data_IF_783538859945
#
_entry.id   IF_783538859945
#
_cell.length_a   1.000
_cell.length_b   1.000
_cell.length_c   1.000
_cell.angle_alpha   90.00
_cell.angle_beta   90.00
_cell.angle_gamma   90.00
#
_symmetry.space_group_name_H-M   'P 1'
#
loop_
_entity.id
_entity.type
_entity.pdbx_description
1 polymer ?
#
# COMPACT_ATOMS: atom_id res chain seq x y z
N UNK A 1 15.77 -14.02 -6.89
CA UNK A 1 16.57 -13.75 -5.29
C UNK A 1 16.23 -12.83 -5.16
N UNK A 2 16.27 -11.90 -5.56
CA UNK A 2 15.84 -9.83 -5.64
C UNK A 2 15.14 -9.91 -4.87
N UNK A 3 13.65 -10.57 -4.81
CA UNK A 3 12.56 -9.54 -4.14
C UNK A 3 12.37 -9.76 -2.55
N UNK A 4 13.30 -10.41 -2.02
CA UNK A 4 13.30 -10.98 -0.95
C UNK A 4 14.41 -10.22 0.33
N UNK A 5 14.96 -8.93 0.12
CA UNK A 5 16.10 -8.34 0.56
C UNK A 5 15.32 -7.29 0.69
N UNK A 6 16.11 -6.45 2.41
CA UNK A 6 15.41 -5.73 2.87
C UNK A 6 15.56 -4.05 1.78
N UNK A 7 16.77 -4.06 1.25
CA UNK A 7 16.94 -2.78 0.10
C UNK A 7 15.39 -3.02 -0.95
N UNK A 8 15.60 -3.99 -1.20
CA UNK A 8 14.05 -4.24 -2.50
C UNK A 8 12.80 -3.60 -1.71
N UNK A 9 12.58 -3.99 -0.57
CA UNK A 9 11.49 -3.37 0.18
C UNK A 9 11.17 -1.93 0.38
N UNK A 10 12.56 -1.61 0.91
CA UNK A 10 12.65 -0.34 1.44
C UNK A 10 12.84 0.60 -0.30
N UNK A 11 13.31 0.71 -1.68
CA UNK A 11 12.99 1.17 -2.42
C UNK A 11 11.50 1.44 -3.28
N UNK A 12 10.99 -0.05 -2.70
CA UNK A 12 9.36 0.33 -3.17
C UNK A 12 8.49 0.53 -1.91
N UNK A 13 8.74 1.08 -0.75
CA UNK A 13 7.95 1.84 0.48
C UNK A 13 8.40 3.32 -0.26
N UNK A 14 9.69 3.49 0.14
CA UNK A 14 9.92 5.06 -0.65
C UNK A 14 9.09 5.14 -1.62
N UNK A 15 9.45 4.39 -2.64
CA UNK A 15 8.30 5.46 -3.65
C UNK A 15 6.86 5.54 -3.79
N UNK A 16 6.22 4.28 -2.76
CA UNK A 16 4.55 4.21 -2.62
C UNK A 16 4.77 5.70 -2.10
N UNK A 17 5.76 6.05 -0.99
CA UNK A 17 5.23 6.85 0.19
C UNK A 17 5.72 7.96 -0.64
N UNK A 18 6.71 8.41 -1.76
CA UNK A 18 6.64 9.29 -2.87
C UNK A 18 5.52 10.11 -3.45
N UNK A 19 4.82 8.87 -3.96
CA UNK A 19 4.03 8.96 -4.91
C UNK A 19 2.51 9.13 -4.09
N UNK A 20 2.59 8.59 -3.07
CA UNK A 20 1.38 8.85 -1.89
C UNK A 20 1.25 10.63 -1.49
N UNK A 21 2.19 10.91 -1.43
CA UNK A 21 2.35 12.43 -1.09
C UNK A 21 2.09 13.54 -2.20
N UNK A 22 2.70 12.79 -3.26
CA UNK A 22 1.91 13.91 -4.57
C UNK A 22 0.84 13.69 -5.23
N UNK A 23 0.08 12.52 -5.41
CA UNK A 23 -1.06 12.27 -5.50
C UNK A 23 -2.17 12.08 -4.83
N UNK A 24 -2.94 13.67 -5.60
CA UNK A 24 -3.61 13.70 -4.68
C UNK A 24 -5.07 12.58 -4.75
N UNK A 25 -6.00 12.82 -3.85
CA UNK A 25 -7.41 11.55 -3.54
C UNK A 25 -6.42 10.64 -3.50
N UNK A 26 -6.62 9.21 -4.39
CA UNK A 26 -6.76 8.22 -4.53
C UNK A 26 -5.45 7.49 -5.52
N UNK A 27 -4.86 6.30 -4.83
CA UNK A 27 -3.41 5.75 -5.69
C UNK A 27 -4.14 3.77 -5.53
N UNK A 28 -3.92 3.31 -6.70
CA UNK A 28 -3.78 2.05 -7.01
C UNK A 28 -2.85 1.21 -6.73
N UNK A 29 -2.47 0.19 -5.51
CA UNK A 29 -1.17 0.01 -5.84
C UNK A 29 -0.89 -1.68 -6.10
N UNK A 30 -0.79 -1.98 -7.33
CA UNK A 30 -1.07 -3.70 -7.67
C UNK A 30 0.02 -4.41 -7.62
N UNK A 31 -0.29 -5.85 -6.72
CA UNK A 31 0.99 -6.16 -6.29
C UNK A 31 1.14 -8.09 -7.22
N UNK A 32 2.14 -8.41 -7.81
CA UNK A 32 1.95 -9.67 -8.37
C UNK A 32 1.23 -10.57 -7.72
N UNK A 33 1.18 -11.17 -6.40
CA UNK A 33 1.00 -12.29 -5.50
C UNK A 33 0.02 -11.76 -4.62
N UNK A 34 -0.78 -12.27 -3.76
CA UNK A 34 -0.88 -12.23 -2.38
C UNK A 34 0.13 -12.07 -1.24
N UNK A 35 1.13 -13.02 -1.37
CA UNK A 35 2.17 -13.91 -0.96
C UNK A 35 3.08 -12.24 -0.82
N UNK A 36 3.48 -11.85 -2.28
CA UNK A 36 3.91 -10.43 -1.87
C UNK A 36 3.87 -9.85 -1.19
N UNK A 37 2.36 -9.39 -1.37
CA UNK A 37 1.84 -7.97 -0.69
C UNK A 37 1.77 -8.09 0.60
N UNK A 38 1.35 -9.47 1.20
CA UNK A 38 1.75 -9.83 2.52
C UNK A 38 3.19 -9.41 3.33
N UNK A 39 3.97 -10.45 2.32
CA UNK A 39 5.23 -9.94 2.23
C UNK A 39 6.44 -8.55 2.97
N UNK A 40 5.44 -7.94 1.37
CA UNK A 40 5.97 -6.49 1.77
C UNK A 40 5.12 -5.20 3.07
N UNK A 41 4.24 -5.67 3.09
CA UNK A 41 3.61 -5.33 4.03
C UNK A 41 4.04 -5.79 5.53
N UNK A 42 4.61 -6.51 5.97
CA UNK A 42 4.95 -7.15 6.91
C UNK A 42 6.53 -6.04 7.14
N UNK A 43 6.85 -6.23 5.92
CA UNK A 43 8.49 -5.59 5.46
C UNK A 43 8.41 -3.76 6.18
N UNK A 44 7.11 -3.72 5.58
CA UNK A 44 6.89 -1.88 5.71
C UNK A 44 6.22 -1.66 6.90
N UNK A 45 5.64 -2.78 7.85
CA UNK A 45 6.01 -2.63 9.51
C UNK A 45 7.29 -2.99 9.81
N UNK A 46 7.92 -3.41 9.80
CA UNK A 46 9.16 -3.63 10.70
C UNK A 46 10.66 -2.74 10.25
N UNK A 47 10.04 -2.25 9.15
CA UNK A 47 11.83 -1.63 8.61
C UNK A 47 11.59 -0.34 9.05
N UNK A 48 12.54 0.40 9.58
CA UNK A 48 12.84 1.77 9.55
C UNK A 48 13.03 2.88 8.72
N UNK A 49 12.82 4.04 8.32
CA UNK A 49 13.50 5.20 7.82
C UNK A 49 14.92 5.24 8.34
N UNK A 50 15.89 4.47 7.74
CA UNK A 50 17.31 4.65 8.89
C UNK A 50 17.69 6.44 8.01
N UNK A 51 17.15 7.53 7.58
CA UNK A 51 17.91 8.05 6.97
C UNK A 51 17.17 9.27 7.78
N UNK A 52 16.25 9.16 8.42
CA UNK A 52 15.60 10.20 9.67
C UNK A 52 16.19 9.55 10.77
N UNK A 53 16.96 10.48 11.29
CA UNK A 53 17.59 10.43 12.39
C UNK A 53 16.65 11.08 14.19
N UNK A 54 15.55 11.35 13.93
CA UNK A 54 14.56 11.77 14.77
C UNK A 54 13.82 10.84 14.57
N UNK A 55 13.15 10.26 14.05
CA UNK A 55 12.06 9.83 13.70
C UNK A 55 11.43 7.78 13.41
N UNK A 56 11.32 7.59 14.65
CA UNK A 56 11.36 6.11 14.65
C UNK A 56 10.19 5.50 14.21
N UNK A 57 9.53 6.01 13.06
CA UNK A 57 8.11 5.23 11.92
C UNK A 57 9.05 4.23 11.57
N UNK A 58 8.21 3.62 11.44
CA UNK A 58 8.16 2.58 10.31
C UNK A 58 7.89 2.94 9.11
N UNK A 59 7.91 2.43 7.66
CA UNK A 59 7.60 2.40 6.21
C UNK A 59 5.97 2.45 6.45
N UNK A 60 5.36 2.06 7.53
CA UNK A 60 3.82 1.20 7.45
C UNK A 60 3.12 3.28 7.72
N UNK A 61 4.06 3.55 9.02
CA UNK A 61 3.18 4.33 9.63
C UNK A 61 3.41 5.65 8.50
N UNK A 62 4.83 5.98 7.93
CA UNK A 62 4.87 7.03 7.02
C UNK A 62 3.48 7.00 6.06
N UNK A 63 3.06 5.57 5.54
CA UNK A 63 2.04 5.59 4.77
C UNK A 63 0.41 6.21 4.98
N UNK A 64 0.81 5.40 6.39
CA UNK A 64 -0.73 5.44 6.90
C UNK A 64 -0.95 7.30 7.13
N UNK A 65 0.31 7.78 7.78
CA UNK A 65 -0.01 9.27 7.48
C UNK A 65 -0.07 10.10 6.37
N UNK A 66 0.54 9.53 5.29
CA UNK A 66 0.03 10.00 3.92
C UNK A 66 -1.44 9.96 3.10
N UNK A 67 -1.67 8.39 3.45
CA UNK A 67 -3.75 8.61 3.00
C UNK A 67 -3.36 7.07 3.73
N UNK A 68 -5.29 6.97 3.64
CA UNK A 68 -5.63 5.76 4.37
C UNK A 68 -5.07 4.72 3.75
N UNK A 69 -4.55 3.71 4.01
CA UNK A 69 -3.89 2.20 3.46
C UNK A 69 -5.46 1.14 3.75
N UNK A 70 -5.59 0.99 2.87
CA UNK A 70 -6.64 -0.65 2.65
C UNK A 70 -6.00 -1.24 1.61
N UNK A 71 -6.25 -2.51 2.34
CA UNK A 71 -5.77 -3.90 1.62
C UNK A 71 -6.44 -4.57 1.27
N UNK A 72 -6.52 -4.81 0.06
CA UNK A 72 -7.67 -6.21 -0.45
C UNK A 72 -7.49 -7.56 0.03
N UNK A 73 -8.77 -7.68 1.04
CA UNK A 73 -8.47 -9.57 1.32
C UNK A 73 -8.73 -10.84 0.53
N UNK A 74 -8.19 -11.68 0.30
CA UNK A 74 -7.96 -13.09 0.17
C UNK A 74 -9.46 -13.52 -0.53
N UNK A 75 -10.46 -13.09 0.44
CA UNK A 75 -11.78 -13.75 0.54
C UNK A 75 -12.36 -12.65 -0.30
N UNK A 76 -13.44 -13.45 -1.23
CA UNK A 76 -13.77 -12.23 -2.20
C UNK A 76 -14.99 -11.56 -1.75
N UNK A 77 -15.53 -12.38 -0.69
CA UNK A 77 -16.68 -11.94 -0.08
C UNK A 77 -16.44 -10.54 1.05
N UNK A 78 -15.23 -10.15 1.12
CA UNK A 78 -14.99 -8.78 1.82
C UNK A 78 -14.55 -7.49 1.39
N UNK A 79 -14.18 -8.14 -0.51
CA UNK A 79 -14.29 -7.38 -1.86
C UNK A 79 -14.90 -5.95 -1.79
N UNK A 80 -16.48 -6.24 -1.53
CA UNK A 80 -16.81 -4.63 -1.89
C UNK A 80 -17.02 -3.89 -0.67
N UNK A 81 -16.90 -4.81 0.55
CA UNK A 81 -16.27 -3.79 1.54
C UNK A 81 -14.82 -2.94 1.49
N UNK A 82 -14.24 -3.56 1.33
CA UNK A 82 -13.12 -2.85 1.11
C UNK A 82 -12.68 -1.47 0.14
N UNK A 83 -13.55 -2.53 -0.94
CA UNK A 83 -13.88 -1.04 -2.17
C UNK A 83 -14.70 -0.17 -1.50
N UNK A 84 -15.46 -0.20 -1.13
CA UNK A 84 -16.27 0.84 -0.50
C UNK A 84 -15.53 1.49 0.58
N UNK A 85 -15.31 1.19 1.21
CA UNK A 85 -14.26 2.17 2.15
C UNK A 85 -12.56 2.93 1.26
N UNK A 86 -12.43 2.12 0.68
CA UNK A 86 -10.93 2.97 -0.24
C UNK A 86 -12.17 4.10 -1.18
N UNK A 87 -13.53 3.64 -2.08
CA UNK A 87 -14.55 4.78 -2.52
C UNK A 87 -14.17 6.01 -1.45
N UNK A 88 -14.37 5.54 -0.04
CA UNK A 88 -15.20 7.24 1.02
C UNK A 88 -13.96 7.85 1.36
N UNK A 89 -12.85 6.72 1.28
CA UNK A 89 -11.84 7.60 1.80
C UNK A 89 -10.52 8.14 0.67
N UNK A 90 -10.74 8.19 -0.55
CA UNK A 90 -10.64 9.08 -1.78
C UNK A 90 -11.70 10.39 -1.93
N UNK A 91 -12.48 10.87 -1.38
CA UNK A 91 -12.72 11.75 -1.61
C UNK A 91 -12.87 12.34 0.17
N UNK A 92 -12.21 12.17 1.09
CA UNK A 92 -11.21 12.21 2.04
C UNK A 92 -10.40 13.60 1.80
N UNK A 93 -9.96 14.54 2.23
CA UNK A 93 -8.73 15.54 2.44
C UNK A 93 -7.68 14.97 2.50
N UNK A 94 -7.17 13.48 3.09
CA UNK A 94 -6.52 13.12 3.31
C UNK A 94 -6.02 11.68 2.07
N UNK A 95 -6.92 11.65 1.04
CA UNK A 95 -7.02 10.59 0.53
C UNK A 95 -6.94 9.21 0.95
N UNK A 96 -6.85 8.12 -0.17
CA UNK A 96 -6.40 6.73 0.24
C UNK A 96 -5.63 5.92 -0.71
N UNK A 97 -4.85 5.02 -0.14
CA UNK A 97 -4.27 4.09 -1.16
C UNK A 97 -4.69 2.35 -1.53
N UNK A 98 -4.96 1.75 -2.48
CA UNK A 98 -5.46 0.51 -2.50
C UNK A 98 -4.16 -0.57 -2.93
N UNK A 99 -4.48 -1.36 -1.30
CA UNK A 99 -3.55 -2.59 -2.10
C UNK A 99 -3.83 -3.67 -2.63
N UNK A 100 -3.75 -4.33 -3.75
CA UNK A 100 -4.53 -4.86 -4.69
C UNK A 100 -3.79 -5.90 -5.17
N UNK A 101 -4.15 -6.80 -5.50
CA UNK A 101 -3.43 -8.11 -6.43
C UNK A 101 -3.83 -8.28 -7.89
N UNK A 102 -3.31 -8.52 -8.70
CA UNK A 102 -3.67 -8.51 -9.93
C UNK A 102 -4.45 -10.09 -10.41
N UNK A 103 -5.28 -10.10 -10.50
CA UNK A 103 -6.39 -11.75 -10.82
C UNK A 103 -6.89 -11.19 -11.73
N UNK A 104 -5.64 -12.00 -12.69
CA UNK A 104 -6.57 -12.29 -14.33
C UNK A 104 -7.03 -11.49 -15.46
N UNK A 105 -7.76 -11.52 -16.31
CA UNK A 105 -8.54 -10.68 -17.54
C UNK A 105 -9.36 -9.67 -16.98
N UNK A 106 -9.50 -9.47 -15.65
CA UNK A 106 -10.53 -8.57 -15.20
C UNK A 106 -9.90 -6.97 -14.86
N UNK A 107 -9.18 -6.30 -15.35
CA UNK A 107 -8.68 -5.19 -14.79
C UNK A 107 -10.30 -4.32 -15.08
N UNK A 108 -10.88 -3.37 -14.82
CA UNK A 108 -12.32 -2.63 -14.93
C UNK A 108 -13.43 -3.60 -15.17
N UNK A 109 -14.46 -3.44 -14.60
CA UNK A 109 -15.73 -2.91 -14.14
C UNK A 109 -15.62 -2.18 -13.23
N UNK A 110 -15.15 -0.88 -13.16
CA UNK A 110 -15.05 0.58 -12.08
C UNK A 110 -16.14 1.23 -12.30
#
# INVERSE_FOLDING_TARGET
MFRHTNTYAVGIAESIISIAKTVPQGILVFFASYNLMDHLISKFKELKDSNQKLSSKSYWDQMTEAKLVVVEPKQKSHLARVRSEFTRGVQNEQGAMFFAVCRGKVLLNA
#
